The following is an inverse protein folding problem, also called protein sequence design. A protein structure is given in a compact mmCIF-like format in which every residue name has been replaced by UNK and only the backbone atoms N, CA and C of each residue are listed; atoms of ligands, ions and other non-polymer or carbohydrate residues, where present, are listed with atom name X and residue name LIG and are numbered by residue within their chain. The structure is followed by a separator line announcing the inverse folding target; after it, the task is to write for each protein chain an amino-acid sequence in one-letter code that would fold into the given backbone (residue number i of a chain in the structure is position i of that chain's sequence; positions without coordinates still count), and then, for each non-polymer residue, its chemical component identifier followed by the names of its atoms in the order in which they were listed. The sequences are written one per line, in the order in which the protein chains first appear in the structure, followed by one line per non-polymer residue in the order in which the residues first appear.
data_IF_829686739215
#
_entry.id   IF_829686739215
#
_cell.length_a   1.000
_cell.length_b   1.000
_cell.length_c   1.000
_cell.angle_alpha   90.00
_cell.angle_beta   90.00
_cell.angle_gamma   90.00
#
_symmetry.space_group_name_H-M   'P 1'
#
loop_
_entity.id
_entity.type
_entity.pdbx_description
1 polymer ?
#
# COMPACT_ATOMS: atom_id res chain seq x y z
N UNK A 1 43.79 30.83 -16.28
CA UNK A 1 43.65 29.57 -16.52
C UNK A 1 42.99 29.56 -17.89
N UNK A 2 43.74 27.49 -18.43
CA UNK A 2 43.27 27.42 -19.96
C UNK A 2 41.97 26.54 -19.64
N UNK A 3 41.04 26.57 -20.88
CA UNK A 3 40.06 25.32 -20.45
C UNK A 3 40.61 24.29 -21.39
N UNK A 4 40.25 22.85 -20.39
CA UNK A 4 40.47 21.89 -21.42
C UNK A 4 39.65 20.78 -22.39
N UNK A 5 40.48 20.66 -23.49
CA UNK A 5 39.33 20.25 -24.51
C UNK A 5 38.94 18.64 -24.28
N UNK A 6 37.35 18.65 -24.54
CA UNK A 6 36.97 17.14 -24.37
C UNK A 6 37.06 16.47 -25.68
N UNK A 7 37.43 15.43 -25.17
CA UNK A 7 37.88 14.89 -26.60
C UNK A 7 37.04 13.92 -27.06
N UNK A 8 35.98 13.77 -27.94
CA UNK A 8 34.75 12.88 -28.36
C UNK A 8 35.42 11.49 -28.93
N UNK A 9 34.88 10.43 -28.53
CA UNK A 9 35.75 9.12 -28.70
C UNK A 9 34.49 8.71 -29.73
N UNK A 10 34.71 8.76 -31.28
CA UNK A 10 33.80 7.85 -32.31
C UNK A 10 33.90 6.46 -31.90
N UNK A 11 32.40 5.89 -31.98
CA UNK A 11 32.65 4.67 -32.16
C UNK A 11 32.27 4.27 -33.96
N UNK A 12 33.39 3.70 -34.07
CA UNK A 12 32.99 2.88 -35.65
C UNK A 12 31.84 2.11 -35.72
N UNK A 13 31.54 2.07 -36.69
CA UNK A 13 30.16 1.26 -37.30
C UNK A 13 31.47 -0.22 -37.75
N UNK A 14 31.14 -1.42 -37.72
CA UNK A 14 31.41 -2.47 -38.88
C UNK A 14 30.76 -3.38 -38.32
N UNK A 15 29.65 -3.88 -39.56
CA UNK A 15 29.67 -4.11 -40.92
C UNK A 15 28.83 -5.49 -40.75
N UNK A 16 28.38 -5.45 -41.91
CA UNK A 16 27.03 -7.09 -42.07
C UNK A 16 28.12 -7.60 -42.93
N UNK A 17 27.70 -8.55 -42.94
CA UNK A 17 27.88 -9.90 -43.63
C UNK A 17 26.87 -10.50 -43.83
N UNK A 18 26.31 -11.20 -44.64
CA UNK A 18 25.12 -12.33 -45.18
C UNK A 18 26.29 -13.43 -46.08
N UNK A 19 25.32 -14.43 -45.57
CA UNK A 19 25.52 -15.72 -46.08
C UNK A 19 25.51 -17.39 -45.45
N UNK A 20 24.55 -17.86 -45.72
CA UNK A 20 24.07 -18.86 -46.22
C UNK A 20 22.66 -19.63 -45.97
N UNK A 21 22.27 -19.86 -47.45
CA UNK A 21 21.00 -20.40 -47.36
C UNK A 21 21.55 -22.06 -46.91
N UNK A 22 20.19 -22.60 -46.54
CA UNK A 22 20.23 -24.00 -46.36
C UNK A 22 19.08 -24.20 -46.19
N UNK A 23 18.39 -24.69 -47.30
CA UNK A 23 17.12 -25.71 -47.02
C UNK A 23 17.14 -26.87 -46.87
N UNK A 24 16.65 -27.37 -45.80
CA UNK A 24 15.93 -28.41 -45.34
C UNK A 24 14.35 -29.01 -45.16
N UNK A 25 13.70 -29.33 -45.84
CA UNK A 25 12.09 -29.60 -45.74
C UNK A 25 12.51 -31.12 -44.57
N UNK A 26 11.29 -30.68 -43.61
CA UNK A 26 10.90 -32.48 -43.53
C UNK A 26 9.82 -32.14 -42.30
N UNK A 27 8.40 -32.50 -42.84
CA UNK A 27 6.96 -32.60 -42.70
C UNK A 27 7.53 -33.63 -41.47
N UNK A 28 7.08 -33.15 -40.22
CA UNK A 28 5.93 -34.34 -39.94
C UNK A 28 4.71 -33.48 -38.59
N UNK A 29 3.72 -33.88 -39.22
CA UNK A 29 2.59 -33.39 -38.39
C UNK A 29 2.06 -34.99 -37.18
N UNK A 30 1.83 -34.16 -36.12
CA UNK A 30 1.12 -35.04 -35.54
C UNK A 30 0.95 -34.71 -33.86
N UNK A 31 -0.43 -33.78 -33.36
CA UNK A 31 -1.11 -34.50 -31.46
C UNK A 31 -0.23 -34.16 -31.03
N UNK A 32 -0.22 -33.43 -30.04
CA UNK A 32 -0.73 -33.61 -28.80
C UNK A 32 -1.25 -32.28 -28.11
N UNK A 33 -3.19 -32.83 -27.98
CA UNK A 33 -3.50 -32.16 -27.22
C UNK A 33 -2.76 -32.20 -25.60
N UNK A 34 -2.82 -31.87 -24.86
CA UNK A 34 -2.88 -31.53 -23.73
C UNK A 34 -2.31 -30.20 -22.80
N UNK A 35 -2.94 -29.86 -22.00
CA UNK A 35 -2.22 -29.02 -20.94
C UNK A 35 -1.58 -27.41 -20.91
N UNK A 36 -3.29 -26.82 -21.24
CA UNK A 36 -3.00 -25.42 -20.66
C UNK A 36 -2.80 -26.01 -19.16
N UNK A 37 -1.99 -25.92 -18.32
CA UNK A 37 -1.65 -25.74 -17.18
C UNK A 37 -2.79 -24.44 -16.36
N UNK A 38 -3.42 -24.52 -16.14
CA UNK A 38 -3.53 -23.13 -15.40
C UNK A 38 -2.90 -22.95 -14.46
N UNK A 39 -2.08 -22.01 -14.97
CA UNK A 39 -0.80 -21.15 -13.72
C UNK A 39 -2.10 -20.81 -13.09
N UNK A 40 -1.85 -21.10 -11.69
CA UNK A 40 -3.00 -20.42 -10.64
C UNK A 40 -2.73 -19.37 -10.81
N UNK A 41 -3.36 -18.45 -10.95
CA UNK A 41 -3.46 -16.46 -10.89
C UNK A 41 -3.32 -16.51 -9.47
N UNK A 42 -2.66 -16.09 -9.35
CA UNK A 42 -2.55 -15.07 -7.74
C UNK A 42 -3.68 -14.20 -7.84
N UNK A 43 -4.55 -14.39 -7.86
CA UNK A 43 -5.70 -14.09 -7.20
C UNK A 43 -5.80 -14.52 -6.13
N UNK A 44 -5.09 -13.35 -5.43
CA UNK A 44 -5.42 -13.02 -3.99
C UNK A 44 -6.34 -12.52 -3.61
N UNK A 45 -7.48 -13.34 -3.60
CA UNK A 45 -8.80 -13.03 -3.52
C UNK A 45 -8.96 -12.65 -2.09
N UNK A 46 -9.32 -11.24 -1.98
CA UNK A 46 -9.51 -10.82 -0.76
C UNK A 46 -10.74 -11.57 -0.02
N UNK A 47 -10.76 -12.57 0.69
CA UNK A 47 -11.14 -12.92 0.94
C UNK A 47 -12.51 -11.73 2.14
N UNK A 48 -13.84 -11.78 1.10
CA UNK A 48 -14.92 -11.04 1.76
C UNK A 48 -15.03 -11.73 3.30
N UNK A 49 -14.45 -11.31 4.49
CA UNK A 49 -15.12 -11.94 5.72
C UNK A 49 -15.59 -10.97 5.88
N UNK A 50 -16.98 -11.32 5.84
CA UNK A 50 -18.08 -10.30 6.85
C UNK A 50 -18.53 -8.78 5.84
N UNK A 51 -19.30 -8.66 6.26
CA UNK A 51 -19.68 -6.80 5.81
C UNK A 51 -18.90 -5.81 6.61
N UNK A 52 -17.88 -5.25 5.86
CA UNK A 52 -17.29 -3.99 6.33
C UNK A 52 -15.90 -4.08 6.29
N UNK A 53 -14.99 -5.11 5.65
CA UNK A 53 -13.44 -5.32 5.81
C UNK A 53 -13.42 -4.90 4.21
N UNK A 54 -12.15 -3.88 3.78
CA UNK A 54 -11.79 -3.24 2.60
C UNK A 54 -10.61 -3.25 2.91
N UNK A 55 -9.59 -3.46 1.51
CA UNK A 55 -8.50 -3.03 1.77
C UNK A 55 -8.06 -2.00 0.83
N UNK A 56 -7.09 -1.56 1.02
CA UNK A 56 -6.47 0.04 -0.02
C UNK A 56 -5.22 0.43 0.51
N UNK A 57 -4.20 1.32 -0.72
CA UNK A 57 -3.15 2.04 -0.41
C UNK A 57 -3.41 3.36 -0.19
N UNK A 58 -2.65 3.49 1.58
CA UNK A 58 -2.86 5.64 1.42
C UNK A 58 -2.94 5.76 0.52
N UNK A 59 -3.18 6.89 0.34
CA UNK A 59 -2.97 8.17 -0.50
C UNK A 59 -2.87 9.13 -0.34
N UNK A 60 -2.77 9.33 1.33
CA UNK A 60 -2.89 10.58 2.12
C UNK A 60 -3.29 10.50 4.00
N UNK A 61 -2.25 11.38 4.53
CA UNK A 61 -2.62 11.13 5.81
C UNK A 61 -3.24 13.21 5.85
N UNK A 62 -4.37 12.85 6.81
CA UNK A 62 -4.82 14.43 6.73
C UNK A 62 -4.68 14.83 8.00
N UNK A 63 -4.20 14.40 9.60
CA UNK A 63 -3.94 14.03 11.06
C UNK A 63 -3.19 13.23 11.35
N UNK A 64 -3.47 12.97 12.54
CA UNK A 64 -3.10 12.02 13.73
C UNK A 64 -3.98 10.83 14.02
N UNK A 65 -5.45 10.51 13.47
CA UNK A 65 -5.97 10.12 13.29
C UNK A 65 -7.01 9.53 11.95
N UNK A 66 -6.52 10.01 10.91
CA UNK A 66 -7.34 10.40 9.56
C UNK A 66 -6.53 10.12 8.18
N UNK A 67 -6.80 9.54 7.70
CA UNK A 67 -6.28 9.48 6.27
C UNK A 67 -7.27 9.08 5.30
N UNK A 68 -6.58 8.85 3.93
CA UNK A 68 -7.26 8.48 2.98
C UNK A 68 -6.55 6.95 2.31
N UNK A 69 -7.26 6.16 1.72
CA UNK A 69 -7.13 5.21 1.07
C UNK A 69 -7.59 4.85 -0.54
N UNK A 70 -7.04 4.76 -1.43
CA UNK A 70 -7.33 4.30 -2.90
C UNK A 70 -8.30 4.09 -3.04
N UNK A 71 -9.31 3.00 -2.32
CA UNK A 71 -10.23 1.60 -2.41
C UNK A 71 -11.76 2.76 -1.53
N UNK A 72 -11.43 3.47 -0.73
CA UNK A 72 -12.46 4.31 -0.51
C UNK A 72 -12.72 5.88 -0.78
N UNK A 73 -14.28 6.55 -0.80
CA UNK A 73 -14.52 7.44 -1.57
C UNK A 73 -14.42 8.87 -0.09
N UNK A 74 -14.26 7.64 1.16
CA UNK A 74 -15.09 8.51 2.57
C UNK A 74 -13.25 8.55 2.84
N UNK A 75 -12.85 9.55 3.92
CA UNK A 75 -12.18 9.17 5.00
C UNK A 75 -12.06 8.27 6.03
N UNK A 76 -10.87 7.65 5.96
CA UNK A 76 -10.77 6.80 7.47
C UNK A 76 -10.37 7.23 8.80
N UNK A 77 -11.05 7.70 9.33
CA UNK A 77 -11.44 7.71 10.96
C UNK A 77 -10.75 6.06 11.62
N UNK A 78 -9.47 6.55 12.35
CA UNK A 78 -8.59 5.45 12.88
C UNK A 78 -9.75 4.88 14.08
N UNK A 79 -10.29 3.90 14.47
CA UNK A 79 -11.26 3.71 15.24
C UNK A 79 -9.86 3.25 16.48
N UNK A 80 -10.87 3.77 17.68
CA UNK A 80 -10.36 3.88 19.07
C UNK A 80 -9.11 4.33 19.40
N UNK A 81 -8.63 5.30 18.55
CA UNK A 81 -7.58 6.27 18.87
C UNK A 81 -8.45 7.72 18.67
N UNK A 82 -7.60 8.31 19.86
CA UNK A 82 -7.35 10.15 20.02
C UNK A 82 -6.17 10.55 20.23
N UNK A 83 -5.95 11.27 18.60
CA UNK A 83 -5.12 11.95 18.48
C UNK A 83 -5.19 13.64 18.63
N UNK A 84 -3.78 14.13 19.24
CA UNK A 84 -4.09 15.51 19.14
C UNK A 84 -4.15 16.56 17.89
N UNK A 85 -5.52 17.56 17.59
CA UNK A 85 -5.93 17.61 17.14
C UNK A 85 -4.54 18.95 16.18
N UNK A 86 -4.28 19.09 14.80
CA UNK A 86 -2.79 19.77 14.13
C UNK A 86 -2.64 20.87 14.94
N UNK A 87 -3.79 21.70 15.36
CA UNK A 87 -3.37 23.52 16.30
C UNK A 87 -3.02 23.05 17.30
N UNK A 88 -2.93 21.96 18.19
CA UNK A 88 -2.89 21.76 19.61
C UNK A 88 -1.18 20.99 19.83
N UNK A 89 -0.67 21.09 21.29
CA UNK A 89 0.22 20.62 21.67
C UNK A 89 0.32 18.74 21.12
N UNK A 90 1.50 18.65 20.55
CA UNK A 90 1.74 16.94 19.77
C UNK A 90 1.17 16.56 18.67
N UNK A 91 0.08 17.70 18.45
CA UNK A 91 -1.17 17.30 16.71
C UNK A 91 0.02 17.30 15.58
N UNK A 92 1.13 17.92 15.71
CA UNK A 92 2.05 17.84 14.57
C UNK A 92 2.89 16.16 14.43
N UNK A 93 3.35 16.14 15.65
CA UNK A 93 3.90 14.91 16.03
C UNK A 93 3.07 13.61 15.85
N UNK A 94 1.83 13.53 16.42
CA UNK A 94 1.10 12.54 16.12
C UNK A 94 0.77 12.37 14.06
N UNK A 95 0.51 13.40 13.67
CA UNK A 95 0.65 13.55 12.04
C UNK A 95 1.75 13.19 12.01
N UNK A 96 2.67 13.19 12.12
CA UNK A 96 4.23 13.29 11.41
C UNK A 96 4.54 11.46 11.98
N UNK A 97 3.52 10.96 13.40
CA UNK A 97 4.08 9.53 13.84
C UNK A 97 2.85 8.79 12.51
N UNK A 98 1.50 9.09 12.53
CA UNK A 98 0.82 7.99 11.77
C UNK A 98 1.50 8.11 10.11
N UNK A 99 2.20 9.35 9.76
CA UNK A 99 2.17 9.42 8.18
C UNK A 99 3.27 8.58 7.72
N UNK A 100 4.61 8.21 9.01
CA UNK A 100 5.13 7.70 9.14
C UNK A 100 5.26 5.92 8.96
N UNK A 101 4.45 5.87 9.91
CA UNK A 101 3.93 4.87 9.80
C UNK A 101 3.17 4.29 8.69
N UNK A 102 1.97 4.89 7.55
CA UNK A 102 0.98 4.27 7.04
C UNK A 102 1.09 5.13 5.89
N UNK A 103 2.14 5.78 5.34
CA UNK A 103 2.21 6.72 4.00
C UNK A 103 2.86 5.32 2.79
N UNK A 104 1.28 5.31 1.73
CA UNK A 104 1.98 4.35 0.72
C UNK A 104 1.98 2.76 1.69
N UNK A 105 1.37 2.40 2.44
CA UNK A 105 1.02 1.22 3.11
C UNK A 105 0.12 0.48 2.38
N UNK A 106 -0.69 -0.65 1.88
CA UNK A 106 -1.18 -1.09 1.56
C UNK A 106 -2.22 -1.94 2.95
N UNK A 107 -3.41 -1.30 3.48
CA UNK A 107 -3.78 -1.29 5.00
C UNK A 107 -4.86 -2.33 4.57
N UNK A 108 -5.52 -3.05 5.78
CA UNK A 108 -6.63 -3.97 5.62
C UNK A 108 -7.44 -3.71 6.72
N UNK A 109 -8.21 -2.77 6.58
CA UNK A 109 -9.13 -2.00 7.59
C UNK A 109 -10.91 -2.75 7.49
N UNK A 110 -11.15 -3.04 8.84
CA UNK A 110 -12.53 -3.17 9.55
C UNK A 110 -13.91 -2.46 9.75
N UNK A 111 -14.39 -1.78 8.77
CA UNK A 111 -15.41 -0.97 9.30
C UNK A 111 -16.26 -1.46 10.43
N UNK A 112 -16.11 -0.27 11.54
CA UNK A 112 -16.34 -0.56 12.51
C UNK A 112 -17.89 0.27 12.63
N UNK A 113 -18.12 1.37 11.86
CA UNK A 113 -18.95 2.64 11.98
C UNK A 113 -18.74 3.68 10.95
N UNK A 114 -19.82 4.48 10.66
CA UNK A 114 -19.74 5.58 10.15
C UNK A 114 -20.16 7.13 10.80
N UNK A 115 -19.15 7.64 11.11
CA UNK A 115 -19.43 9.05 11.88
C UNK A 115 -20.82 10.00 11.11
N UNK A 116 -20.99 11.06 12.24
CA UNK A 116 -21.94 12.13 12.10
C UNK A 116 -21.08 13.21 10.90
N UNK A 117 -20.14 12.77 10.23
CA UNK A 117 -19.31 13.51 9.49
C UNK A 117 -18.73 12.97 7.93
N UNK A 118 -19.37 11.80 7.55
CA UNK A 118 -19.86 10.59 6.72
C UNK A 118 -18.10 9.60 6.69
N UNK A 119 -17.29 10.24 7.57
CA UNK A 119 -15.99 9.40 7.71
C UNK A 119 -16.14 7.68 7.95
N UNK A 120 -15.69 6.91 7.41
CA UNK A 120 -15.44 5.54 7.48
C UNK A 120 -14.71 5.45 8.98
N UNK A 121 -15.62 4.98 9.94
CA UNK A 121 -14.70 4.51 11.67
C UNK A 121 -14.13 3.15 11.03
N UNK A 122 -12.84 3.19 10.78
CA UNK A 122 -12.38 1.86 11.02
C UNK A 122 -11.06 1.09 11.86
N UNK A 123 -10.93 0.29 12.11
CA UNK A 123 -9.63 -0.78 12.71
C UNK A 123 -9.25 -0.81 11.40
N UNK A 124 -7.58 -0.28 11.82
CA UNK A 124 -7.07 -0.58 10.48
C UNK A 124 -5.38 -1.60 10.80
N UNK A 125 -5.24 -2.15 10.23
CA UNK A 125 -3.65 -3.41 9.99
C UNK A 125 -3.19 -3.14 8.98
N UNK A 126 -1.50 -3.17 9.37
CA UNK A 126 -0.80 -2.94 8.49
C UNK A 126 -0.50 -4.50 8.18
N UNK A 127 0.15 -4.18 6.66
CA UNK A 127 0.63 -5.38 6.27
C UNK A 127 1.35 -7.03 6.82
N UNK A 128 1.70 -6.12 7.78
CA UNK A 128 2.35 -7.44 8.73
C UNK A 128 1.61 -7.72 10.25
N UNK A 129 0.44 -6.92 10.05
CA UNK A 129 -0.50 -7.58 11.03
C UNK A 129 -1.34 -6.97 11.94
N UNK A 130 -0.38 -6.01 12.58
CA UNK A 130 0.26 -5.04 13.38
C UNK A 130 -1.59 -3.78 13.47
N UNK A 131 -2.28 -3.91 14.87
CA UNK A 131 -3.36 -2.93 14.72
C UNK A 131 -2.67 -0.99 14.80
N UNK A 132 -2.57 -0.31 14.08
CA UNK A 132 -2.04 1.17 13.79
C UNK A 132 -2.79 1.62 14.74
N UNK A 133 -3.83 1.70 15.49
CA UNK A 133 -4.29 1.95 17.03
C UNK A 133 -3.32 1.66 18.10
N UNK A 134 -2.89 0.45 18.09
CA UNK A 134 -2.10 -0.50 19.21
C UNK A 134 -0.57 0.81 19.17
N UNK A 135 -0.07 0.69 17.99
CA UNK A 135 1.52 1.21 17.25
C UNK A 135 1.12 2.64 17.82
N UNK A 136 0.04 3.32 17.54
CA UNK A 136 0.33 4.91 17.75
C UNK A 136 0.10 5.06 19.48
N UNK A 137 -0.33 4.10 19.85
CA UNK A 137 -0.80 4.23 21.74
C UNK A 137 0.48 4.11 22.33
N UNK A 138 1.26 2.79 21.36
CA UNK A 138 2.31 2.37 22.15
C UNK A 138 3.38 3.42 21.88
N UNK A 139 3.44 4.54 21.18
CA UNK A 139 4.64 5.20 20.96
C UNK A 139 4.38 6.77 21.52
N UNK A 140 3.36 6.64 21.97
CA UNK A 140 2.89 7.82 23.25
C UNK A 140 2.50 8.96 22.23
N UNK A 141 2.32 9.02 21.00
CA UNK A 141 1.86 10.18 19.83
C UNK A 141 -0.03 9.94 20.55
N UNK A 142 -0.72 9.18 20.79
CA UNK A 142 -2.46 9.04 20.38
C UNK A 142 -2.60 8.23 21.82
N UNK A 143 -3.56 8.18 22.13
CA UNK A 143 -4.41 7.80 23.26
C UNK A 143 -5.62 6.81 23.06
N UNK A 144 -5.93 6.00 23.98
CA UNK A 144 -6.93 5.19 23.49
C UNK A 144 -8.25 5.85 23.47
N UNK A 145 -9.18 5.89 22.34
CA UNK A 145 -10.06 6.46 22.38
C UNK A 145 -11.54 5.90 23.34
N UNK A 146 -11.39 5.89 24.88
CA UNK A 146 -11.82 5.04 25.58
C UNK A 146 -13.19 4.33 25.64
N UNK A 147 -14.37 5.98 25.15
CA UNK A 147 -15.96 6.16 25.07
C UNK A 147 -16.26 5.08 23.85
N UNK A 148 -15.10 4.90 22.67
CA UNK A 148 -15.77 4.24 21.31
C UNK A 148 -14.65 2.74 21.10
N UNK A 149 -13.56 2.77 21.64
CA UNK A 149 -13.17 1.39 22.21
C UNK A 149 -13.30 0.64 23.21
N UNK A 150 -14.52 0.97 24.27
CA UNK A 150 -14.37 0.20 25.67
C UNK A 150 -13.20 -0.78 26.34
N UNK A 151 -12.26 -0.13 26.13
CA UNK A 151 -11.00 -0.33 26.61
C UNK A 151 -10.37 -1.43 26.11
N UNK A 152 -10.39 -1.58 24.58
CA UNK A 152 -9.91 -2.62 24.13
C UNK A 152 -8.21 -2.96 23.88
N UNK A 153 -8.01 -1.66 24.19
CA UNK A 153 -6.53 -1.51 24.10
C UNK A 153 -5.58 -1.47 25.59
N UNK A 154 -6.43 -1.45 26.54
CA UNK A 154 -6.65 -1.87 28.04
C UNK A 154 -5.27 -0.43 28.70
N UNK A 155 -5.65 0.78 27.98
CA UNK A 155 -5.35 2.11 28.53
C UNK A 155 -5.78 3.17 28.62
N UNK A 156 -7.08 2.72 29.20
CA UNK A 156 -8.25 3.21 29.80
C UNK A 156 -8.17 3.15 31.08
#
# INVERSE_FOLDING_TARGET
MRPIPFKRRRRSARGLSPHNIGTAVAIVALAACAGYANLPGDTAGAAADGAGTFAGRVTRVVDGDTFWVSSASERIRVWGLDAPEVDMPGGSQATAALTALISGQQLTCRQRDIDRYGRIVGQCFLPDGRDITAVMIDSGTAEEFCRYSGNHYRTC
#
